data_IF_345808248350
#
_entry.id   IF_345808248350
#
_cell.length_a   1.000
_cell.length_b   1.000
_cell.length_c   1.000
_cell.angle_alpha   90.00
_cell.angle_beta   90.00
_cell.angle_gamma   90.00
#
_symmetry.space_group_name_H-M   'P 1'
#
loop_
_entity.id
_entity.type
_entity.pdbx_description
1 polymer ?
#
# COMPACT_ATOMS: atom_id res chain seq x y z
N UNK A 1 15.60 -6.88 -16.75
CA UNK A 1 14.54 -7.49 -15.52
C UNK A 1 13.99 -6.58 -14.90
N UNK A 2 14.49 -4.90 -14.52
CA UNK A 2 13.41 -4.21 -14.01
C UNK A 2 12.38 -3.52 -14.54
N UNK A 3 12.82 -3.23 -15.73
CA UNK A 3 11.74 -3.18 -16.75
C UNK A 3 10.31 -3.65 -17.12
N UNK A 4 10.73 -5.05 -16.54
CA UNK A 4 9.34 -5.89 -17.23
C UNK A 4 8.60 -5.89 -15.71
N UNK A 5 9.19 -5.30 -14.83
CA UNK A 5 8.60 -5.87 -13.38
C UNK A 5 7.38 -4.04 -13.19
N UNK A 6 8.28 -2.92 -14.05
CA UNK A 6 7.66 -1.54 -13.98
C UNK A 6 6.78 -1.36 -15.18
N UNK A 7 6.95 -1.96 -16.45
CA UNK A 7 5.80 -1.62 -17.14
C UNK A 7 5.78 -3.16 -17.99
N UNK A 8 5.06 -3.89 -17.60
CA UNK A 8 4.26 -4.88 -17.84
C UNK A 8 3.28 -4.57 -19.00
N UNK A 9 3.32 -5.70 -20.14
CA UNK A 9 2.53 -5.67 -21.17
C UNK A 9 1.30 -6.24 -21.41
N UNK A 10 1.09 -7.62 -19.88
CA UNK A 10 0.29 -8.98 -20.23
C UNK A 10 0.77 -9.46 -18.59
N UNK A 11 -0.74 -10.22 -18.39
CA UNK A 11 -0.53 -11.03 -17.02
C UNK A 11 -1.00 -10.15 -15.79
N UNK A 12 -0.95 -10.45 -14.73
CA UNK A 12 -1.56 -9.66 -13.48
C UNK A 12 -0.70 -8.75 -12.88
N UNK A 13 -1.35 -8.00 -12.40
CA UNK A 13 -0.88 -6.62 -11.74
C UNK A 13 -0.16 -7.14 -11.07
N UNK A 14 1.17 -6.11 -11.08
CA UNK A 14 2.37 -6.26 -10.28
C UNK A 14 2.59 -5.47 -9.33
N UNK A 15 3.26 -5.31 -8.13
CA UNK A 15 3.27 -4.70 -7.12
C UNK A 15 4.09 -3.23 -6.93
N UNK A 16 5.19 -3.84 -7.82
CA UNK A 16 6.24 -2.90 -8.27
C UNK A 16 5.87 -1.25 -9.65
N UNK A 17 4.92 -2.27 -10.20
CA UNK A 17 4.07 -1.88 -11.83
C UNK A 17 2.84 -0.66 -10.73
N UNK A 18 2.35 -0.52 -9.82
CA UNK A 18 1.43 -0.39 -9.11
C UNK A 18 2.30 1.28 -8.31
N UNK A 19 3.48 0.95 -7.05
CA UNK A 19 3.95 1.56 -6.83
C UNK A 19 5.10 2.70 -7.69
N UNK A 20 5.73 2.16 -8.57
CA UNK A 20 5.83 3.07 -10.23
C UNK A 20 4.97 4.31 -10.29
N UNK A 21 3.79 3.52 -10.86
CA UNK A 21 2.79 4.60 -11.47
C UNK A 21 2.10 5.52 -10.16
N UNK A 22 2.07 5.12 -9.11
CA UNK A 22 1.25 6.16 -8.46
C UNK A 22 2.62 7.39 -7.55
N UNK A 23 3.51 7.07 -7.74
CA UNK A 23 4.83 7.74 -7.54
C UNK A 23 5.23 8.73 -8.67
N UNK A 24 4.72 8.10 -10.15
CA UNK A 24 5.22 8.94 -10.81
C UNK A 24 3.75 10.13 -11.06
N UNK A 25 2.28 9.86 -10.95
CA UNK A 25 0.97 10.29 -11.04
C UNK A 25 1.21 11.66 -9.52
N UNK A 26 2.34 11.22 -8.49
CA UNK A 26 1.46 11.92 -7.12
C UNK A 26 3.44 13.06 -7.66
N UNK A 27 4.05 13.39 -8.44
CA UNK A 27 5.00 13.92 -8.88
C UNK A 27 6.26 13.40 -8.50
N UNK A 28 6.34 12.35 -7.83
CA UNK A 28 7.40 12.36 -6.85
C UNK A 28 7.80 12.95 -5.95
N UNK A 29 6.69 13.76 -5.07
CA UNK A 29 6.73 14.58 -4.07
C UNK A 29 5.86 14.26 -3.09
N UNK A 30 5.08 12.97 -3.04
CA UNK A 30 4.71 12.40 -1.89
C UNK A 30 5.10 11.81 -0.27
N UNK A 31 4.66 11.83 0.35
CA UNK A 31 5.31 11.12 1.88
C UNK A 31 4.73 9.49 1.41
N UNK A 32 6.19 8.54 0.90
CA UNK A 32 5.53 7.13 1.15
C UNK A 32 5.54 6.70 2.50
N UNK A 33 4.16 5.88 2.97
CA UNK A 33 4.06 5.45 3.86
C UNK A 33 4.04 3.65 3.92
N UNK A 34 5.03 2.92 4.17
CA UNK A 34 4.87 1.35 4.03
C UNK A 34 4.67 0.62 5.47
N UNK A 35 3.60 -0.23 5.35
CA UNK A 35 3.49 -1.53 6.25
C UNK A 35 4.53 -2.27 5.72
N UNK A 36 4.95 -3.83 6.43
CA UNK A 36 5.76 -4.38 6.45
C UNK A 36 5.69 -6.05 5.16
N UNK A 37 6.47 -6.54 4.93
CA UNK A 37 6.46 -7.49 3.60
C UNK A 37 6.36 -7.11 2.43
N UNK A 38 6.41 -7.71 1.46
CA UNK A 38 6.77 -7.56 -0.08
C UNK A 38 5.89 -6.23 -0.56
N UNK A 39 5.21 -5.59 0.33
CA UNK A 39 4.63 -3.94 -0.23
C UNK A 39 5.41 -3.15 0.17
N UNK A 40 6.31 -3.10 1.72
CA UNK A 40 7.38 -2.88 1.78
C UNK A 40 8.73 -2.75 0.98
N UNK A 41 9.20 -3.81 0.36
CA UNK A 41 9.96 -4.43 -0.43
C UNK A 41 10.15 -3.46 -1.58
N UNK A 42 8.79 -3.66 -2.54
CA UNK A 42 8.10 -3.12 -3.59
C UNK A 42 8.47 -2.11 -3.62
N UNK A 43 7.90 -0.96 -2.52
CA UNK A 43 7.80 0.17 -2.29
C UNK A 43 8.82 0.65 -1.78
N UNK A 44 9.66 0.51 -0.92
CA UNK A 44 11.25 0.94 -0.92
C UNK A 44 12.10 1.26 -2.49
N UNK A 45 11.98 0.35 -2.97
CA UNK A 45 12.63 -0.12 -4.16
C UNK A 45 12.36 0.50 -5.36
N UNK A 46 11.23 1.37 -5.36
CA UNK A 46 9.87 1.68 -6.86
C UNK A 46 9.93 3.22 -6.92
N UNK A 47 9.21 3.44 -5.16
CA UNK A 47 9.26 4.56 -4.92
C UNK A 47 10.41 5.50 -5.56
N UNK A 48 9.49 7.08 -6.39
CA UNK A 48 11.31 8.20 -6.10
C UNK A 48 10.81 9.29 -5.28
N UNK A 49 11.32 9.70 -4.94
CA UNK A 49 11.63 10.90 -3.97
C UNK A 49 12.63 11.93 -4.54
N UNK A 50 12.17 13.27 -4.85
CA UNK A 50 12.53 14.59 -4.69
C UNK A 50 12.28 15.34 -3.66
N UNK A 51 11.82 14.91 -2.84
CA UNK A 51 11.99 15.66 -1.17
C UNK A 51 12.57 14.98 -0.15
N UNK A 52 13.42 15.40 0.65
CA UNK A 52 13.96 14.85 1.96
C UNK A 52 12.82 14.41 2.88
N UNK A 53 12.81 13.75 3.97
CA UNK A 53 12.00 13.55 4.56
C UNK A 53 10.64 12.66 4.18
N UNK A 54 11.15 11.82 3.10
CA UNK A 54 9.88 11.44 2.35
C UNK A 54 9.34 10.02 2.44
N UNK A 55 9.70 9.10 3.42
CA UNK A 55 9.57 7.61 3.62
C UNK A 55 9.48 7.59 5.07
N UNK A 56 8.68 6.93 5.43
CA UNK A 56 8.16 6.41 6.90
C UNK A 56 7.75 4.82 7.05
N UNK A 57 9.12 4.08 7.81
CA UNK A 57 8.78 2.82 7.36
C UNK A 57 9.21 2.21 8.64
N UNK A 58 8.54 1.20 9.06
CA UNK A 58 8.97 0.48 10.13
C UNK A 58 10.01 -0.76 9.63
N UNK A 59 11.33 0.36 9.59
CA UNK A 59 12.97 -0.59 9.12
C UNK A 59 13.16 -1.56 10.32
N UNK A 60 13.84 -1.08 11.53
CA UNK A 60 14.55 -1.58 12.39
C UNK A 60 13.34 -3.13 12.83
N UNK A 61 12.33 -2.72 13.21
CA UNK A 61 11.23 -3.51 14.22
C UNK A 61 10.74 -4.66 12.74
N UNK A 62 10.51 -4.01 12.09
CA UNK A 62 9.45 -4.44 10.77
C UNK A 62 8.16 -4.90 11.45
N UNK A 63 7.38 -3.67 11.82
CA UNK A 63 6.05 -4.12 13.20
C UNK A 63 4.97 -3.83 12.03
N UNK A 64 4.55 -5.25 11.88
CA UNK A 64 3.29 -5.10 10.89
C UNK A 64 2.23 -4.40 11.38
N UNK A 65 1.48 -3.79 10.56
CA UNK A 65 0.04 -2.61 10.93
C UNK A 65 0.49 -1.27 11.59
N UNK A 66 1.80 -1.54 11.22
CA UNK A 66 2.77 -0.24 11.37
C UNK A 66 2.04 1.34 10.10
N UNK A 67 1.61 0.42 9.19
CA UNK A 67 1.53 1.91 7.91
C UNK A 67 0.03 2.92 8.47
N UNK A 68 -0.99 1.80 8.84
CA UNK A 68 -2.19 2.92 8.73
C UNK A 68 -2.01 4.14 9.97
N UNK A 69 -1.90 3.93 11.55
CA UNK A 69 -1.62 4.32 12.15
C UNK A 69 -0.78 5.79 11.98
N UNK A 70 0.77 4.97 11.27
CA UNK A 70 1.84 5.93 10.75
C UNK A 70 1.68 6.78 9.76
N UNK A 71 0.81 6.68 8.59
CA UNK A 71 0.02 7.59 8.00
C UNK A 71 -0.72 8.67 8.07
N UNK A 72 -1.95 8.20 9.13
CA UNK A 72 -2.05 9.15 10.34
C UNK A 72 -1.54 10.33 10.96
N UNK A 73 -0.51 9.84 11.47
CA UNK A 73 0.64 10.78 11.65
C UNK A 73 1.02 11.61 10.88
N UNK A 74 1.72 11.42 9.69
CA UNK A 74 2.22 11.64 8.52
C UNK A 74 1.05 12.66 7.63
N UNK A 75 0.21 12.96 8.12
CA UNK A 75 -0.93 13.70 7.32
C UNK A 75 -1.11 15.18 8.51
N UNK A 76 -1.10 14.75 9.77
CA UNK A 76 -0.45 15.75 10.69
C UNK A 76 0.70 16.67 10.56
N UNK A 77 1.79 16.04 10.43
CA UNK A 77 3.37 16.08 10.68
C UNK A 77 3.78 16.27 9.14
N UNK A 78 3.18 16.95 8.05
CA UNK A 78 2.85 17.13 6.90
C UNK A 78 1.73 17.70 5.86
N UNK A 79 0.87 18.40 6.23
CA UNK A 79 -0.86 18.57 5.71
C UNK A 79 -0.58 19.41 4.92
N UNK A 80 0.58 19.65 4.09
CA UNK A 80 0.60 19.97 3.20
C UNK A 80 1.03 19.19 1.66
N UNK A 81 1.41 18.03 2.54
CA UNK A 81 1.82 17.26 1.77
C UNK A 81 0.97 15.78 1.56
N UNK A 82 1.06 15.38 -0.24
CA UNK A 82 -0.24 14.13 -0.21
C UNK A 82 0.59 13.09 0.89
N UNK A 83 0.32 12.31 1.37
CA UNK A 83 0.18 11.17 2.18
C UNK A 83 0.04 9.88 1.13
N UNK A 84 1.12 9.11 0.65
CA UNK A 84 0.70 7.70 0.06
C UNK A 84 0.99 6.52 0.77
N UNK A 85 0.10 5.29 1.45
CA UNK A 85 0.11 4.46 2.16
C UNK A 85 0.32 3.17 1.06
N UNK A 86 0.93 2.33 1.23
CA UNK A 86 1.19 1.20 0.88
C UNK A 86 1.01 -0.24 2.24
N UNK A 87 0.43 -0.76 2.03
CA UNK A 87 0.14 -1.82 3.10
C UNK A 87 -0.22 -3.34 2.61
N UNK A 88 0.10 -4.13 2.63
CA UNK A 88 -0.43 -5.68 2.53
C UNK A 88 -1.82 -6.17 3.06
N UNK A 89 -2.58 -7.16 2.68
CA UNK A 89 -3.75 -7.36 3.30
C UNK A 89 -3.52 -7.48 4.80
N UNK A 90 -2.48 -8.55 4.88
CA UNK A 90 -2.28 -9.22 6.54
C UNK A 90 -1.79 -7.75 7.45
N UNK A 91 -0.75 -6.59 6.82
CA UNK A 91 -0.71 -5.53 7.62
C UNK A 91 -2.08 -5.07 7.86
N UNK A 92 -3.24 -4.54 7.10
CA UNK A 92 -4.53 -3.76 7.15
C UNK A 92 -4.85 -4.57 8.18
N UNK A 93 -5.10 -5.75 8.53
CA UNK A 93 -6.31 -6.29 9.11
C UNK A 93 -5.53 -6.13 10.60
N UNK A 94 -4.03 -5.38 10.83
CA UNK A 94 -3.87 -5.68 12.21
C UNK A 94 -4.04 -4.35 13.16
N UNK A 95 -4.33 -3.69 12.08
CA UNK A 95 -4.42 -1.87 12.58
C UNK A 95 -5.99 -1.19 11.93
N UNK A 96 -6.70 -2.05 11.35
CA UNK A 96 -7.76 -1.61 10.15
C UNK A 96 -8.65 -0.54 10.96
N UNK A 97 -8.95 -0.93 12.38
CA UNK A 97 -9.65 -0.09 13.37
C UNK A 97 -9.47 1.46 13.29
N UNK A 98 -7.82 1.43 12.86
CA UNK A 98 -7.71 2.64 12.85
C UNK A 98 -8.74 3.84 11.57
N UNK A 99 -9.18 3.08 11.03
CA UNK A 99 -10.25 3.60 9.82
C UNK A 99 -11.03 4.54 10.82
N UNK A 100 -11.34 4.31 12.17
CA UNK A 100 -11.90 5.27 12.62
C UNK A 100 -11.78 6.40 13.00
N UNK A 101 -10.37 6.64 12.63
CA UNK A 101 -9.67 7.40 13.18
C UNK A 101 -9.82 8.60 11.86
N UNK A 102 -9.16 7.77 11.03
CA UNK A 102 -9.08 8.49 9.40
C UNK A 102 -10.73 9.16 9.35
N UNK A 103 -12.31 8.35 9.55
CA UNK A 103 -13.32 8.83 9.56
C UNK A 103 -13.18 10.10 10.13
N UNK A 104 -13.48 9.77 11.67
CA UNK A 104 -13.29 11.09 12.91
C UNK A 104 -12.65 12.50 12.27
N UNK A 105 -11.38 12.25 12.12
CA UNK A 105 -10.13 13.09 11.85
C UNK A 105 -10.19 13.39 10.15
N UNK A 106 -11.27 12.96 9.11
CA UNK A 106 -11.04 13.43 8.04
C UNK A 106 -9.62 13.18 7.30
N UNK A 107 -8.85 12.27 7.57
CA UNK A 107 -7.45 12.18 7.52
C UNK A 107 -7.27 12.35 5.89
N UNK A 108 -6.51 12.87 5.02
CA UNK A 108 -6.27 12.63 3.77
C UNK A 108 -5.20 11.54 2.99
N UNK A 109 -5.02 10.16 3.86
CA UNK A 109 -4.29 9.16 3.63
C UNK A 109 -4.98 8.64 2.11
N UNK A 110 -4.30 8.43 1.30
CA UNK A 110 -4.09 7.66 -0.09
C UNK A 110 -3.83 6.78 0.29
N UNK A 111 -4.43 5.31 0.04
CA UNK A 111 -4.66 4.04 0.85
C UNK A 111 -4.28 2.95 -0.58
N UNK A 112 -2.90 2.82 -0.52
CA UNK A 112 -2.93 1.44 -1.63
C UNK A 112 -2.82 0.34 -0.40
N UNK A 113 -3.80 -0.47 -1.00
CA UNK A 113 -3.43 -2.47 -0.67
C UNK A 113 -3.13 -2.72 -1.50
N UNK A 114 -2.00 -3.58 -1.18
CA UNK A 114 -1.25 -4.93 -2.28
C UNK A 114 -1.99 -5.77 -1.96
N UNK A 115 -2.98 -6.63 -2.11
CA UNK A 115 -3.89 -7.72 -1.55
C UNK A 115 -3.14 -8.74 -2.25
N UNK A 116 -2.65 -9.53 -2.29
CA UNK A 116 -1.79 -11.28 -2.34
C UNK A 116 -2.69 -12.22 -2.18
N UNK A 117 -3.28 -12.40 -1.12
CA UNK A 117 -3.98 -13.54 -0.43
C UNK A 117 -3.09 -13.92 0.22
N UNK A 118 -1.87 -13.72 0.71
CA UNK A 118 -1.00 -14.31 1.55
C UNK A 118 0.27 -13.27 2.73
N UNK A 119 0.33 -13.80 3.61
CA UNK A 119 1.77 -13.28 4.15
C UNK A 119 3.03 -13.65 3.45
N UNK A 120 2.73 -13.07 2.65
CA UNK A 120 4.03 -13.14 0.91
C UNK A 120 5.28 -12.80 1.33
N UNK A 121 5.77 -12.02 2.44
CA UNK A 121 6.99 -12.52 2.31
C UNK A 121 7.66 -13.55 3.10
N UNK A 122 7.10 -13.78 4.43
CA UNK A 122 7.20 -15.46 4.99
C UNK A 122 6.79 -16.51 3.67
N UNK A 123 6.06 -16.42 3.22
CA UNK A 123 5.53 -17.83 1.88
C UNK A 123 6.52 -17.30 0.73
N UNK A 124 7.63 -16.11 0.62
CA UNK A 124 8.77 -15.96 -0.05
C UNK A 124 10.00 -17.00 0.85
N UNK A 125 9.80 -16.57 1.96
CA UNK A 125 10.88 -17.30 2.50
C UNK A 125 10.65 -19.03 2.34
N UNK A 126 10.07 -18.92 2.91
CA UNK A 126 9.85 -20.73 3.09
C UNK A 126 9.77 -21.49 1.63
N UNK A 127 9.38 -20.58 0.36
CA UNK A 127 10.04 -21.81 -0.42
C UNK A 127 11.17 -21.29 -1.21
N UNK A 128 12.63 -20.18 -0.91
CA UNK A 128 13.24 -20.07 -1.13
C UNK A 128 14.40 -20.83 0.11
N UNK A 129 13.88 -21.00 1.14
CA UNK A 129 14.76 -21.50 2.65
C UNK A 129 14.48 -22.84 3.05
N UNK A 130 13.25 -23.23 2.71
CA UNK A 130 12.04 -24.07 3.44
C UNK A 130 12.00 -25.03 2.58
N UNK A 131 12.45 -25.09 1.26
CA UNK A 131 11.92 -26.11 -0.08
C UNK A 131 10.87 -26.17 -0.19
N UNK A 132 9.81 -25.09 -0.54
CA UNK A 132 8.24 -25.19 -0.70
C UNK A 132 7.28 -25.19 0.61
N UNK A 133 7.99 -25.59 1.21
CA UNK A 133 7.03 -26.59 2.75
C UNK A 133 6.29 -25.26 3.08
N UNK A 134 4.98 -25.19 2.67
CA UNK A 134 4.58 -23.85 2.85
C UNK A 134 3.43 -24.41 4.35
N UNK A 135 3.49 -22.77 5.27
CA UNK A 135 3.23 -23.11 6.53
C UNK A 135 1.90 -21.79 6.81
N UNK A 136 1.16 -21.88 7.22
CA UNK A 136 0.03 -20.99 7.86
C UNK A 136 0.46 -19.40 6.96
N UNK A 137 0.42 -19.30 5.86
CA UNK A 137 0.69 -18.36 4.82
C UNK A 137 -0.38 -17.60 4.18
N UNK A 138 -1.33 -18.69 3.47
CA UNK A 138 -2.18 -17.97 2.67
C UNK A 138 -3.54 -17.25 4.28
N UNK A 139 -3.90 -16.55 3.44
CA UNK A 139 -5.28 -15.44 4.17
C UNK A 139 -6.36 -15.77 3.38
N UNK A 140 -7.45 -15.39 3.91
CA UNK A 140 -8.61 -15.22 3.89
C UNK A 140 -9.09 -13.88 4.27
N UNK A 141 -9.00 -12.88 3.45
CA UNK A 141 -9.78 -11.63 3.55
C UNK A 141 -11.03 -11.01 3.15
N UNK A 142 -11.67 -10.21 4.34
CA UNK A 142 -12.49 -9.41 4.14
C UNK A 142 -12.91 -8.78 2.91
N UNK A 143 -14.02 -8.53 2.55
CA UNK A 143 -14.43 -7.81 1.35
C UNK A 143 -13.74 -6.03 2.15
N UNK A 144 -12.70 -5.91 1.69
CA UNK A 144 -11.86 -4.57 2.03
C UNK A 144 -13.03 -3.09 1.94
N UNK A 145 -13.65 -3.22 0.35
CA UNK A 145 -14.11 -1.96 -0.19
C UNK A 145 -15.86 -1.77 0.96
N UNK A 146 -16.13 -3.16 1.01
CA UNK A 146 -17.23 -3.28 2.30
C UNK A 146 -17.03 -2.37 3.63
N UNK A 147 -15.59 -3.04 4.06
CA UNK A 147 -15.11 -2.18 5.48
C UNK A 147 -14.47 -0.86 5.52
N UNK A 148 -14.12 -0.09 4.08
CA UNK A 148 -13.86 1.13 3.73
C UNK A 148 -15.53 2.09 3.62
N UNK A 149 -16.22 1.28 3.09
CA UNK A 149 -17.78 2.06 2.80
C UNK A 149 -18.43 2.50 4.29
N UNK A 150 -18.52 0.93 4.94
CA UNK A 150 -18.76 0.90 6.71
C UNK A 150 -18.06 2.52 7.31
N UNK A 151 -16.96 2.54 7.10
CA UNK A 151 -16.36 4.20 7.43
C UNK A 151 -16.10 5.10 6.65
N UNK A 152 -17.53 5.20 5.63
CA UNK A 152 -17.52 6.40 5.16
C UNK A 152 -15.91 6.72 3.65
N UNK A 153 -15.53 5.61 3.86
CA UNK A 153 -14.23 6.28 3.03
C UNK A 153 -14.35 5.30 1.70
N UNK A 154 -14.00 6.30 0.37
CA UNK A 154 -14.16 6.01 -0.82
C UNK A 154 -13.24 4.69 -1.48
N UNK A 155 -13.61 3.36 -1.29
CA UNK A 155 -12.82 2.61 -2.13
C UNK A 155 -13.09 1.52 -3.44
N UNK A 156 -12.07 1.65 -4.08
CA UNK A 156 -12.39 0.75 -5.66
C UNK A 156 -11.36 -0.48 -5.61
N UNK A 157 -11.64 -1.85 -5.94
CA UNK A 157 -10.90 -2.61 -5.79
C UNK A 157 -10.00 -2.73 -7.78
N UNK A 158 -9.18 -2.94 -8.10
CA UNK A 158 -8.36 -2.65 -9.18
C UNK A 158 -7.52 -4.43 -9.64
N UNK A 159 -8.21 -4.76 -10.50
CA UNK A 159 -7.98 -6.14 -11.09
C UNK A 159 -7.55 -6.19 -12.64
N UNK A 160 -7.56 -5.35 -13.56
CA UNK A 160 -7.80 -4.93 -14.75
C UNK A 160 -6.60 -3.87 -14.36
N UNK A 161 -5.41 -4.32 -15.43
CA UNK A 161 -4.86 -3.44 -15.26
C UNK A 161 -5.68 -2.15 -16.84
N UNK A 162 -5.92 -2.10 -17.49
CA UNK A 162 -6.45 -0.94 -18.09
C UNK A 162 -7.13 0.28 -17.02
N UNK A 163 -7.97 -0.04 -16.04
CA UNK A 163 -8.45 0.21 -14.80
C UNK A 163 -7.22 1.35 -14.05
N UNK A 164 -5.93 0.80 -14.13
CA UNK A 164 -5.13 1.11 -12.83
C UNK A 164 -4.45 2.44 -13.19
N UNK A 165 -4.28 3.32 -14.21
CA UNK A 165 -4.47 4.54 -14.21
C UNK A 165 -5.28 5.65 -13.84
N UNK A 166 -6.14 4.88 -14.00
CA UNK A 166 -7.55 5.73 -14.19
C UNK A 166 -7.67 6.12 -12.34
N UNK A 167 -8.29 5.28 -11.74
CA UNK A 167 -7.97 4.19 -10.42
C UNK A 167 -7.14 5.07 -9.22
N UNK A 168 -6.23 5.34 -10.06
CA UNK A 168 -4.69 6.20 -8.94
C UNK A 168 -5.04 7.31 -9.77
N UNK A 169 -5.58 7.82 -10.89
CA UNK A 169 -5.78 9.33 -10.80
C UNK A 169 -7.11 9.85 -9.66
N UNK A 170 -8.22 8.97 -9.61
CA UNK A 170 -9.02 9.33 -9.00
C UNK A 170 -8.79 9.15 -7.44
N UNK A 171 -7.81 8.31 -6.65
CA UNK A 171 -7.13 7.96 -5.78
C UNK A 171 -6.75 9.67 -5.53
N UNK A 172 -5.66 9.87 -6.39
CA UNK A 172 -4.67 11.12 -5.98
C UNK A 172 -5.62 12.48 -5.56
N UNK A 173 -6.75 12.31 -6.63
CA UNK A 173 -7.26 13.82 -6.94
C UNK A 173 -8.52 13.52 -5.98
N UNK A 174 -8.94 12.63 -5.44
CA UNK A 174 -10.23 13.28 -4.39
C UNK A 174 -9.78 13.88 -3.17
N UNK A 175 -10.70 14.91 -2.34
CA UNK A 175 -10.93 15.12 -1.66
C UNK A 175 -10.53 14.26 -0.09
N UNK A 176 -9.93 14.45 0.66
CA UNK A 176 -10.00 13.49 1.78
C UNK A 176 -9.30 11.74 1.40
N UNK A 177 -9.92 10.78 2.56
CA UNK A 177 -9.54 10.05 2.35
C UNK A 177 -9.47 8.62 1.22
#
# INVERSE_FOLDING_TARGET
MISKALYPTEGPLLMGEVVNKVTEASGNEAILVTDVGQNQLFACRYFKFTKPRSIVTSGGMGTMGFALPAAIGATFGAPERTVCMFCGDGGLQMTMQELGTIMEQQCPVKMILLNNNYLGNVRQWQEMFFNRRYSFTPMANPDYELIAKGYGIPARTVVDRAELDDAIRVLLSTPGP
#
